data_IF_354305365862
#
_entry.id   IF_354305365862
#
_cell.length_a   1.000
_cell.length_b   1.000
_cell.length_c   1.000
_cell.angle_alpha   90.00
_cell.angle_beta   90.00
_cell.angle_gamma   90.00
#
_symmetry.space_group_name_H-M   'P 1'
#
loop_
_entity.id
_entity.type
_entity.pdbx_description
1 polymer ?
#
# COMPACT_ATOMS: atom_id res chain seq x y z
N UNK A 1 -8.55 31.66 -2.42
CA UNK A 1 -8.91 30.28 -1.77
C UNK A 1 -9.22 30.58 -0.63
N UNK A 2 -9.48 29.60 0.57
CA UNK A 2 -8.98 29.58 1.75
C UNK A 2 -8.98 27.75 1.95
N UNK A 3 -8.08 28.20 3.25
CA UNK A 3 -7.33 27.03 3.34
C UNK A 3 -8.23 25.78 4.06
N UNK A 4 -9.23 26.33 4.48
CA UNK A 4 -10.69 25.49 4.83
C UNK A 4 -11.72 24.61 3.75
N UNK A 5 -11.43 25.12 2.60
CA UNK A 5 -11.30 24.43 1.24
C UNK A 5 -10.27 23.43 0.95
N UNK A 6 -9.16 23.80 0.26
CA UNK A 6 -8.58 23.22 0.04
C UNK A 6 -7.73 22.18 1.60
N UNK A 7 -8.72 22.02 2.52
CA UNK A 7 -8.16 21.13 3.38
C UNK A 7 -9.65 20.09 3.21
N UNK A 8 -10.76 20.51 3.00
CA UNK A 8 -11.31 19.56 2.44
C UNK A 8 -11.10 18.53 1.02
N UNK A 9 -10.59 19.26 0.28
CA UNK A 9 -10.20 18.60 -1.07
C UNK A 9 -9.07 17.74 -0.48
N UNK A 10 -8.02 17.88 0.66
CA UNK A 10 -7.31 17.09 1.58
C UNK A 10 -7.58 15.94 2.54
N UNK A 11 -9.04 16.54 2.46
CA UNK A 11 -9.70 15.95 3.87
C UNK A 11 -10.59 14.53 3.14
N UNK A 12 -9.83 13.78 1.85
CA UNK A 12 -10.72 12.94 1.93
C UNK A 12 -10.13 11.45 3.29
N UNK A 13 -11.03 11.21 3.99
CA UNK A 13 -10.59 10.63 5.19
C UNK A 13 -10.39 9.27 5.16
N UNK A 14 -9.39 8.51 5.50
CA UNK A 14 -9.00 7.61 5.91
C UNK A 14 -10.87 6.19 6.12
N UNK A 15 -11.34 6.90 6.53
CA UNK A 15 -12.09 6.13 7.27
C UNK A 15 -13.93 6.17 5.80
N UNK A 16 -13.23 7.31 4.95
CA UNK A 16 -14.19 7.29 4.19
C UNK A 16 -13.41 5.82 2.55
N UNK A 17 -12.45 5.24 2.67
CA UNK A 17 -12.19 4.01 2.19
C UNK A 17 -12.48 2.90 3.19
N UNK A 18 -12.67 2.91 3.95
CA UNK A 18 -12.73 1.92 5.03
C UNK A 18 -14.21 1.67 5.49
N UNK A 19 -15.15 2.30 4.90
CA UNK A 19 -16.75 2.54 4.95
C UNK A 19 -16.87 1.94 4.41
N UNK A 20 -18.30 0.61 4.57
CA UNK A 20 -18.57 -0.59 3.70
C UNK A 20 -17.80 -1.27 3.38
N UNK A 21 -16.45 -1.43 4.19
CA UNK A 21 -15.82 -3.06 4.24
C UNK A 21 -16.37 -4.11 4.83
N UNK A 22 -15.91 -5.26 4.45
CA UNK A 22 -16.28 -6.53 4.87
C UNK A 22 -15.33 -6.46 6.45
N UNK A 23 -15.85 -6.91 7.57
CA UNK A 23 -14.18 -7.27 8.92
C UNK A 23 -13.27 -7.87 8.31
N UNK A 24 -13.36 -9.09 7.28
CA UNK A 24 -12.47 -9.40 7.02
C UNK A 24 -11.44 -8.62 6.01
N UNK A 25 -11.89 -7.82 5.28
CA UNK A 25 -11.17 -6.43 4.68
C UNK A 25 -10.61 -5.24 5.32
N UNK A 26 -11.19 -5.43 6.50
CA UNK A 26 -10.72 -4.38 7.58
C UNK A 26 -9.45 -5.14 8.09
N UNK A 27 -9.70 -6.32 8.75
CA UNK A 27 -8.96 -7.18 9.22
C UNK A 27 -7.48 -7.07 8.54
N UNK A 28 -7.26 -7.28 7.00
CA UNK A 28 -6.67 -7.09 6.25
C UNK A 28 -5.57 -5.85 6.12
N UNK A 29 -6.49 -4.93 5.61
CA UNK A 29 -5.76 -3.60 5.99
C UNK A 29 -4.93 -3.20 7.35
N UNK A 30 -5.82 -3.70 8.77
CA UNK A 30 -5.42 -3.65 9.81
C UNK A 30 -3.97 -4.05 9.99
N UNK A 31 -3.46 -5.51 9.79
CA UNK A 31 -2.78 -6.15 9.90
C UNK A 31 -1.40 -5.71 9.33
N UNK A 32 -1.60 -5.20 7.74
CA UNK A 32 -0.76 -4.57 6.97
C UNK A 32 -0.21 -3.26 7.60
N UNK A 33 -1.10 -2.63 7.66
CA UNK A 33 -0.71 -1.36 8.71
C UNK A 33 0.33 -1.76 9.98
N UNK A 34 -0.15 -2.66 11.04
CA UNK A 34 0.69 -2.85 12.05
C UNK A 34 1.53 -3.73 11.98
N UNK A 35 1.77 -4.56 10.63
CA UNK A 35 3.49 -5.17 10.01
C UNK A 35 3.91 -4.06 9.78
N UNK A 36 3.88 -2.91 8.85
CA UNK A 36 4.65 -1.98 8.67
C UNK A 36 5.16 -0.90 10.16
N UNK A 37 4.11 -0.88 10.84
CA UNK A 37 4.89 0.04 12.35
C UNK A 37 5.54 -0.89 12.99
N UNK A 38 5.65 -2.61 12.77
CA UNK A 38 6.82 -2.84 13.24
C UNK A 38 8.17 -3.20 12.40
N UNK A 39 8.22 -2.74 11.62
CA UNK A 39 9.56 -2.24 10.84
C UNK A 39 9.87 -0.97 10.88
N UNK A 40 9.06 0.16 10.94
CA UNK A 40 9.56 1.62 11.41
C UNK A 40 8.16 2.44 11.18
N UNK A 41 8.36 3.57 11.55
CA UNK A 41 7.77 4.64 11.61
C UNK A 41 7.51 5.01 10.11
N UNK A 42 5.91 4.99 9.92
CA UNK A 42 5.17 5.30 8.51
C UNK A 42 4.02 6.03 9.00
N UNK A 43 3.98 6.85 7.65
CA UNK A 43 2.48 8.11 7.63
C UNK A 43 2.03 7.15 6.57
N UNK A 44 0.02 7.56 6.71
CA UNK A 44 -0.61 7.40 5.92
C UNK A 44 -1.59 8.23 5.34
N UNK A 45 -1.45 8.17 3.77
CA UNK A 45 -1.94 9.28 3.11
C UNK A 45 -3.13 8.76 2.04
N UNK A 46 -4.56 8.90 2.44
CA UNK A 46 -5.68 8.66 1.87
C UNK A 46 -5.73 9.56 0.77
N UNK A 47 -5.97 9.06 -0.11
CA UNK A 47 -6.52 10.40 -1.69
C UNK A 47 -7.47 9.48 -1.65
N UNK A 48 -7.91 10.10 -2.99
CA UNK A 48 -9.37 9.86 -3.36
C UNK A 48 -9.69 8.45 -4.61
N UNK A 49 -8.79 8.12 -4.72
CA UNK A 49 -8.03 6.65 -5.18
C UNK A 49 -7.72 5.33 -4.78
N UNK A 50 -6.94 5.73 -3.40
CA UNK A 50 -5.77 4.93 -3.07
C UNK A 50 -5.39 5.51 -1.88
N UNK A 51 -4.55 4.63 -1.17
CA UNK A 51 -3.98 4.94 0.06
C UNK A 51 -2.56 4.38 0.00
N UNK A 52 -1.73 6.00 0.09
CA UNK A 52 -0.45 5.79 0.20
C UNK A 52 0.07 5.54 1.72
N UNK A 53 1.29 5.08 1.53
CA UNK A 53 2.01 4.46 2.87
C UNK A 53 3.24 5.28 2.50
N UNK A 54 3.78 5.85 3.33
CA UNK A 54 4.97 6.73 3.77
C UNK A 54 5.88 6.69 4.62
N UNK A 55 7.30 6.38 4.60
CA UNK A 55 8.07 6.93 5.14
C UNK A 55 8.70 8.22 4.86
N UNK A 56 9.89 8.14 4.52
CA UNK A 56 10.41 9.93 3.87
C UNK A 56 9.49 10.02 2.53
N UNK A 57 9.90 8.96 1.80
CA UNK A 57 8.84 9.22 0.55
C UNK A 57 7.62 8.48 0.58
N UNK A 58 6.68 7.67 -0.29
CA UNK A 58 5.93 6.96 -0.66
C UNK A 58 6.69 5.62 -0.91
N UNK A 59 6.18 4.23 0.15
CA UNK A 59 6.73 3.31 -0.04
C UNK A 59 5.85 2.55 -0.71
N UNK A 60 4.63 2.08 -0.36
CA UNK A 60 3.61 1.04 -0.61
C UNK A 60 2.32 2.22 -1.24
N UNK A 61 1.19 1.62 -2.11
CA UNK A 61 0.30 1.81 -2.43
C UNK A 61 -0.75 1.20 -2.20
N UNK A 62 -2.02 1.28 -1.46
CA UNK A 62 -3.18 0.06 -0.99
C UNK A 62 -4.17 0.87 -2.54
N UNK A 63 -3.97 0.17 -3.35
CA UNK A 63 -4.97 0.49 -4.58
C UNK A 63 -6.29 0.37 -4.70
N UNK A 64 -6.88 -1.02 -3.85
CA UNK A 64 -8.26 -1.36 -3.63
C UNK A 64 -8.39 -2.10 -2.91
N UNK A 65 -9.32 -1.93 -1.77
CA UNK A 65 -9.77 -2.66 -0.78
C UNK A 65 -11.40 -3.29 -1.31
N UNK A 66 -11.15 -4.48 -1.67
CA UNK A 66 -12.43 -5.02 -2.68
C UNK A 66 -13.39 -6.15 -0.93
N UNK A 67 -14.09 -6.78 -1.95
CA UNK A 67 -14.40 -7.86 -0.81
C UNK A 67 -13.79 -8.71 -0.51
N UNK A 68 -13.15 -8.60 0.60
CA UNK A 68 -12.37 -9.67 0.81
C UNK A 68 -11.06 -10.20 0.38
N UNK A 69 -10.12 -9.09 -0.04
CA UNK A 69 -8.82 -8.62 -0.35
C UNK A 69 -8.92 -7.57 -0.28
N UNK A 70 -7.34 -7.16 -0.52
CA UNK A 70 -6.78 -6.28 -0.27
C UNK A 70 -5.80 -6.03 -1.61
N UNK A 71 -5.69 -5.02 -2.63
CA UNK A 71 -4.77 -4.98 -3.69
C UNK A 71 -3.42 -3.85 -2.81
N UNK A 72 -1.93 -4.05 -3.04
CA UNK A 72 -1.05 -3.35 -2.98
C UNK A 72 -0.35 -3.24 -4.13
N UNK A 73 0.36 -2.32 -4.22
CA UNK A 73 1.53 -1.61 -5.30
C UNK A 73 2.79 -1.28 -4.65
N UNK A 74 3.88 -2.13 -5.10
CA UNK A 74 5.35 -1.65 -4.58
C UNK A 74 5.64 -0.85 -5.78
N UNK A 75 6.20 0.10 -5.63
CA UNK A 75 7.43 0.33 -6.89
C UNK A 75 8.71 0.19 -6.50
N UNK A 76 9.51 -0.70 -7.64
CA UNK A 76 10.88 -0.53 -7.37
C UNK A 76 11.48 -0.36 -8.61
N UNK A 77 12.86 -0.21 -8.31
CA UNK A 77 13.23 0.02 -9.02
C UNK A 77 14.14 -1.15 -10.09
N UNK A 78 13.59 -2.35 -9.85
CA UNK A 78 13.62 -3.16 -10.71
C UNK A 78 12.95 -4.18 -10.87
N UNK A 79 12.85 -5.43 -11.68
CA UNK A 79 11.93 -6.31 -11.88
C UNK A 79 12.17 -7.49 -10.78
N UNK A 80 11.01 -7.55 -9.66
CA UNK A 80 11.60 -8.88 -8.58
C UNK A 80 10.64 -10.34 -9.58
N UNK A 81 10.66 -10.96 -10.41
CA UNK A 81 10.24 -11.42 -11.32
C UNK A 81 10.26 -12.92 -10.91
N UNK A 82 11.29 -13.16 -10.03
CA UNK A 82 11.39 -14.69 -9.47
C UNK A 82 10.30 -14.79 -7.82
N UNK A 83 9.92 -14.48 -8.24
CA UNK A 83 9.19 -14.19 -6.79
C UNK A 83 7.49 -14.32 -6.73
N UNK A 84 7.07 -15.53 -6.27
CA UNK A 84 5.54 -15.63 -6.58
C UNK A 84 4.41 -14.97 -6.27
N UNK A 85 4.76 -14.32 -5.26
CA UNK A 85 3.93 -13.24 -4.42
C UNK A 85 3.30 -12.09 -4.98
N UNK A 86 3.58 -11.87 -6.25
CA UNK A 86 3.25 -10.49 -7.02
C UNK A 86 3.06 -11.36 -8.24
N UNK A 87 1.33 -10.64 -7.91
CA UNK A 87 0.55 -11.28 -9.61
C UNK A 87 0.97 -11.02 -10.74
N UNK A 88 1.67 -9.50 -10.69
CA UNK A 88 1.92 -8.97 -11.94
C UNK A 88 3.26 -7.87 -11.59
N UNK A 89 3.77 -7.20 -12.55
CA UNK A 89 5.14 -6.68 -12.32
C UNK A 89 5.09 -5.78 -13.71
N UNK A 90 4.90 -4.50 -13.45
CA UNK A 90 4.49 -3.81 -14.66
C UNK A 90 5.59 -2.54 -14.82
N UNK A 91 6.72 -2.75 -15.85
CA UNK A 91 6.82 -1.23 -16.11
C UNK A 91 6.40 0.20 -16.41
N UNK A 92 6.56 1.15 -15.52
CA UNK A 92 6.27 2.62 -16.11
C UNK A 92 6.92 2.77 -17.16
N UNK A 93 6.00 3.07 -18.18
CA UNK A 93 6.23 4.06 -19.56
C UNK A 93 7.58 5.11 -19.10
N UNK A 94 9.09 5.07 -20.08
CA UNK A 94 9.98 5.58 -20.00
C UNK A 94 10.92 6.36 -18.69
N UNK A 95 10.65 5.07 -17.46
CA UNK A 95 10.87 4.82 -16.01
C UNK A 95 12.13 3.85 -16.20
N UNK A 96 12.59 3.54 -15.28
CA UNK A 96 13.04 2.81 -14.42
C UNK A 96 12.50 2.11 -13.01
N UNK A 97 10.98 2.37 -12.95
CA UNK A 97 9.98 2.15 -11.86
C UNK A 97 9.14 1.15 -12.41
N UNK A 98 8.99 0.05 -11.69
CA UNK A 98 8.34 -1.42 -12.34
C UNK A 98 7.17 -1.14 -10.70
N UNK A 99 6.05 -1.62 -10.86
CA UNK A 99 4.84 -1.65 -10.17
C UNK A 99 4.79 -2.78 -10.04
N UNK A 100 5.00 -3.27 -8.93
CA UNK A 100 4.79 -4.80 -7.95
C UNK A 100 3.69 -5.11 -7.50
N UNK A 101 2.56 -5.91 -8.09
CA UNK A 101 1.06 -5.57 -7.94
C UNK A 101 1.06 -7.32 -6.66
N UNK A 102 0.39 -6.86 -5.72
CA UNK A 102 0.43 -7.97 -4.34
C UNK A 102 -1.31 -7.75 -3.95
N UNK A 103 -1.84 -9.30 -4.45
CA UNK A 103 -3.50 -9.27 -3.51
C UNK A 103 -3.57 -10.56 -2.73
N UNK A 104 -4.06 -9.88 -1.36
CA UNK A 104 -3.64 -10.57 0.04
C UNK A 104 -4.77 -11.08 0.59
N UNK A 105 -5.15 -11.98 0.24
CA UNK A 105 -6.70 -12.35 0.50
C UNK A 105 -6.71 -12.80 1.62
N UNK A 106 -5.52 -13.19 2.76
CA UNK A 106 -5.97 -13.38 4.01
C UNK A 106 -4.63 -12.84 4.73
N UNK A 107 -4.33 -12.67 6.18
CA UNK A 107 -3.59 -12.30 7.17
C UNK A 107 -2.43 -13.18 6.59
N UNK A 108 -2.56 -14.67 6.51
CA UNK A 108 -1.27 -14.98 6.49
C UNK A 108 -0.75 -14.98 4.95
N UNK A 109 -0.99 -14.02 4.23
CA UNK A 109 -0.29 -13.11 2.99
C UNK A 109 0.44 -12.31 3.35
N UNK A 110 0.34 -12.13 4.35
CA UNK A 110 1.54 -11.23 4.75
C UNK A 110 2.65 -12.27 5.49
N UNK A 111 3.20 -12.90 4.52
CA UNK A 111 3.84 -13.69 4.91
C UNK A 111 5.48 -13.17 5.17
N UNK A 112 6.69 -13.97 5.61
CA UNK A 112 8.05 -13.88 5.33
C UNK A 112 8.54 -13.20 4.27
N UNK A 113 8.62 -13.46 3.41
CA UNK A 113 8.42 -13.15 1.80
C UNK A 113 7.71 -11.72 1.41
N UNK A 114 6.48 -11.70 1.59
CA UNK A 114 6.07 -10.46 1.43
C UNK A 114 6.33 -9.01 2.36
N UNK A 115 6.43 -9.64 3.64
CA UNK A 115 7.62 -8.69 4.48
C UNK A 115 9.03 -8.35 4.49
N UNK A 116 9.50 -9.24 3.87
CA UNK A 116 11.17 -8.85 2.77
C UNK A 116 11.05 -7.75 2.04
N UNK A 117 9.66 -7.78 0.98
CA UNK A 117 9.85 -6.76 0.30
C UNK A 117 9.16 -5.25 1.17
N UNK A 118 8.09 -5.65 1.77
CA UNK A 118 7.80 -4.53 2.68
C UNK A 118 9.27 -3.53 3.39
N UNK A 119 9.75 -4.93 4.34
CA UNK A 119 11.49 -3.95 4.29
C UNK A 119 11.88 -3.16 3.47
N UNK A 120 12.39 -3.84 2.33
CA UNK A 120 13.18 -3.35 1.04
C UNK A 120 12.38 -2.10 0.48
N UNK A 121 11.19 -2.17 0.40
CA UNK A 121 10.67 -0.31 0.55
C UNK A 121 10.92 0.38 0.80
N UNK A 122 11.12 -0.22 2.56
CA UNK A 122 10.99 1.02 3.69
C UNK A 122 12.38 1.61 3.61
N UNK A 123 14.00 0.16 3.71
CA UNK A 123 15.16 0.79 3.27
C UNK A 123 15.12 1.82 2.12
N UNK A 124 14.74 1.36 1.35
CA UNK A 124 15.21 2.61 -0.36
C UNK A 124 14.63 3.80 -0.18
N UNK A 125 13.37 3.78 0.70
CA UNK A 125 12.95 4.94 0.51
C UNK A 125 12.85 5.89 2.46
N UNK A 126 13.75 5.40 3.27
CA UNK A 126 13.75 5.94 4.50
C UNK A 126 14.69 6.93 4.74
#
# INVERSE_FOLDING_TARGET
MNDKEKDMEKDIELSDHLAGKTEHTLSLYRHFIDSYLQIGKITVHPSKTMIAIAAKTRIAYITRLGKNFMDVTFPFDQPYGDNTCFVKIAQVPGSNQYNHHLRIMSTSDINKEVKSFMKLAYKNHS
#
